data_IF_942374244111
#
_entry.id   IF_942374244111
#
_cell.length_a   1.000
_cell.length_b   1.000
_cell.length_c   1.000
_cell.angle_alpha   90.00
_cell.angle_beta   90.00
_cell.angle_gamma   90.00
#
_symmetry.space_group_name_H-M   'P 1'
#
loop_
_entity.id
_entity.type
_entity.pdbx_description
1 polymer ?
#
# COMPACT_ATOMS: atom_id res chain seq x y z
N UNK A 1 -10.51 -2.88 32.17
CA UNK A 1 -10.32 -4.23 31.29
C UNK A 1 -10.44 -3.57 29.95
N UNK A 2 -11.37 -2.70 29.97
CA UNK A 2 -11.77 -1.84 28.24
C UNK A 2 -10.65 -1.17 27.58
N UNK A 3 -9.96 0.00 28.73
CA UNK A 3 -8.32 -0.06 27.99
C UNK A 3 -7.40 -0.96 27.93
N UNK A 4 -6.93 -2.02 28.25
CA UNK A 4 -6.73 -3.09 27.79
C UNK A 4 -6.77 -3.65 26.44
N UNK A 5 -7.89 -3.64 26.11
CA UNK A 5 -8.80 -4.53 25.07
C UNK A 5 -8.39 -2.94 23.68
N UNK A 6 -8.57 -1.80 24.16
CA UNK A 6 -8.19 -1.04 22.95
C UNK A 6 -6.65 -0.92 22.86
N UNK A 7 -6.00 -1.09 23.79
CA UNK A 7 -4.62 -0.90 23.75
C UNK A 7 -3.91 -2.39 22.81
N UNK A 8 -4.43 -3.78 23.10
CA UNK A 8 -4.26 -4.83 21.97
C UNK A 8 -5.17 -4.93 20.81
N UNK A 9 -5.91 -3.78 20.76
CA UNK A 9 -6.61 -3.45 19.60
C UNK A 9 -5.34 -2.28 18.16
N UNK A 10 -5.43 -1.51 19.18
CA UNK A 10 -3.73 -0.46 18.57
C UNK A 10 -3.11 -1.30 18.54
N UNK A 11 -2.24 -2.08 19.30
CA UNK A 11 -1.15 -2.83 18.66
C UNK A 11 -1.40 -3.48 17.56
N UNK A 12 -2.41 -4.31 17.44
CA UNK A 12 -2.27 -5.08 16.42
C UNK A 12 -2.39 -4.64 14.84
N UNK A 13 -3.32 -3.24 15.00
CA UNK A 13 -3.61 -2.74 13.83
C UNK A 13 -1.95 -2.17 13.54
N UNK A 14 -1.20 -1.94 14.31
CA UNK A 14 -0.20 -1.05 13.69
C UNK A 14 0.43 -1.70 13.16
N UNK A 15 0.67 -3.08 14.13
CA UNK A 15 1.75 -4.55 13.34
C UNK A 15 1.31 -4.91 11.93
N UNK A 16 -0.33 -4.72 11.93
CA UNK A 16 -0.89 -5.51 10.53
C UNK A 16 -0.80 -4.29 9.42
N UNK A 17 -0.36 -3.28 9.68
CA UNK A 17 -0.21 -2.32 8.91
C UNK A 17 0.84 -1.79 8.58
N UNK A 18 1.72 -1.93 9.29
CA UNK A 18 3.44 -2.45 8.83
C UNK A 18 3.80 -3.49 7.57
N UNK A 19 3.49 -4.75 8.17
CA UNK A 19 3.46 -6.02 6.66
C UNK A 19 2.55 -5.33 5.47
N UNK A 20 1.33 -4.62 5.85
CA UNK A 20 1.09 -4.34 4.22
C UNK A 20 1.86 -3.65 3.88
N UNK A 21 2.47 -2.43 4.37
CA UNK A 21 3.47 -1.37 4.46
C UNK A 21 4.95 -2.42 3.13
N UNK A 22 5.13 -3.30 4.19
CA UNK A 22 5.80 -4.23 3.86
C UNK A 22 6.26 -4.69 2.57
N UNK A 23 4.64 -5.61 2.46
CA UNK A 23 4.46 -5.99 0.96
C UNK A 23 4.33 -5.38 0.14
N UNK A 24 3.57 -4.08 0.03
CA UNK A 24 3.12 -2.92 -0.82
C UNK A 24 5.01 -2.77 -1.88
N UNK A 25 5.52 -2.89 -0.59
CA UNK A 25 7.05 -2.53 -1.15
C UNK A 25 7.74 -3.12 -1.87
N UNK A 26 7.46 -4.72 -1.86
CA UNK A 26 7.75 -5.95 -2.09
C UNK A 26 7.18 -6.15 -3.76
N UNK A 27 5.77 -6.10 -3.53
CA UNK A 27 4.99 -5.97 -5.15
C UNK A 27 6.02 -5.05 -5.90
N UNK A 28 5.51 -3.49 -5.61
CA UNK A 28 6.67 -2.92 -6.27
C UNK A 28 7.70 -3.14 -6.99
N UNK A 29 8.56 -3.27 -6.31
CA UNK A 29 10.30 -4.30 -6.81
C UNK A 29 9.95 -5.11 -7.32
N UNK A 30 8.98 -5.94 -7.07
CA UNK A 30 8.63 -7.48 -8.28
C UNK A 30 8.70 -6.72 -9.43
N UNK A 31 7.34 -5.60 -9.61
CA UNK A 31 6.77 -5.32 -10.92
C UNK A 31 7.82 -4.82 -11.61
N UNK A 32 8.75 -3.94 -10.81
CA UNK A 32 9.49 -3.16 -11.48
C UNK A 32 10.51 -4.10 -12.23
N UNK A 33 10.98 -5.03 -11.30
CA UNK A 33 12.05 -6.09 -11.79
C UNK A 33 11.91 -7.16 -13.18
N UNK A 34 9.99 -7.09 -12.89
CA UNK A 34 9.57 -8.15 -14.05
C UNK A 34 9.53 -7.34 -15.70
N UNK A 35 9.78 -5.91 -15.64
CA UNK A 35 9.39 -4.88 -16.32
C UNK A 35 10.67 -4.58 -16.90
N UNK A 36 11.64 -4.76 -16.09
CA UNK A 36 13.26 -4.28 -16.37
C UNK A 36 13.65 -5.25 -17.37
N UNK A 37 13.39 -6.31 -16.35
CA UNK A 37 14.34 -7.92 -16.82
C UNK A 37 13.29 -9.20 -17.15
N UNK A 38 12.40 -8.08 -18.23
CA UNK A 38 11.23 -8.81 -18.63
C UNK A 38 11.87 -10.28 -19.50
N UNK A 39 12.67 -10.70 -20.08
CA UNK A 39 13.56 -11.35 -21.05
C UNK A 39 13.97 -12.71 -19.66
N UNK A 40 15.04 -12.46 -18.60
CA UNK A 40 15.23 -13.15 -17.72
C UNK A 40 14.47 -13.82 -16.34
N UNK A 41 13.32 -12.67 -16.15
CA UNK A 41 12.07 -12.92 -15.22
C UNK A 41 11.24 -14.31 -15.84
N UNK A 42 10.86 -14.17 -17.09
CA UNK A 42 10.00 -15.41 -17.31
C UNK A 42 10.63 -16.75 -17.60
N UNK A 43 12.05 -16.73 -17.98
CA UNK A 43 12.93 -18.27 -18.02
C UNK A 43 13.25 -18.44 -16.42
N UNK A 44 12.99 -17.41 -15.65
CA UNK A 44 13.74 -17.96 -14.54
C UNK A 44 12.42 -17.60 -13.05
N UNK A 45 11.59 -17.68 -13.52
CA UNK A 45 9.92 -17.52 -12.08
C UNK A 45 9.90 -18.95 -11.52
N UNK A 46 11.37 -18.74 -10.63
CA UNK A 46 11.34 -19.38 -9.44
C UNK A 46 10.50 -18.79 -8.45
N UNK A 47 9.35 -19.62 -8.26
CA UNK A 47 8.42 -19.21 -6.53
C UNK A 47 9.58 -19.22 -5.52
N UNK A 48 10.76 -19.65 -5.59
CA UNK A 48 11.86 -19.18 -4.38
C UNK A 48 11.95 -17.78 -4.15
N UNK A 49 11.65 -16.51 -4.92
CA UNK A 49 12.15 -15.48 -4.61
C UNK A 49 10.70 -14.49 -3.23
N UNK A 50 9.32 -15.45 -3.13
CA UNK A 50 8.43 -15.61 -1.94
C UNK A 50 9.13 -15.93 -0.73
N UNK A 51 10.22 -16.75 -0.56
CA UNK A 51 10.58 -16.57 0.69
C UNK A 51 11.40 -15.81 1.41
N UNK A 52 12.44 -14.92 0.33
CA UNK A 52 13.01 -14.06 0.85
C UNK A 52 12.29 -12.54 0.82
N UNK A 53 11.13 -12.74 -0.05
CA UNK A 53 10.08 -11.24 -0.08
C UNK A 53 9.36 -11.50 1.80
N UNK A 54 9.36 -12.57 2.14
CA UNK A 54 9.04 -13.15 3.63
C UNK A 54 9.64 -12.18 4.89
N UNK A 55 10.45 -12.31 4.43
CA UNK A 55 11.58 -12.11 5.36
C UNK A 55 12.36 -10.83 5.39
N UNK A 56 12.42 -10.43 4.09
CA UNK A 56 12.04 -8.62 3.56
C UNK A 56 11.11 -8.13 4.75
N UNK A 57 9.83 -8.50 4.72
CA UNK A 57 8.41 -8.05 5.54
C UNK A 57 8.75 -7.89 6.79
N UNK A 58 9.16 -9.05 7.36
CA UNK A 58 9.55 -9.19 8.68
C UNK A 58 10.40 -7.99 9.40
N UNK A 59 11.82 -7.79 8.46
CA UNK A 59 12.65 -7.34 8.82
C UNK A 59 11.88 -5.28 8.39
N UNK A 60 11.41 -5.21 7.48
CA UNK A 60 10.88 -3.85 7.32
C UNK A 60 9.87 -3.54 8.77
N UNK A 61 9.06 -4.67 8.69
CA UNK A 61 8.04 -3.96 9.94
C UNK A 61 9.27 -3.94 11.28
N UNK A 62 10.07 -4.86 11.37
CA UNK A 62 10.90 -4.31 12.44
C UNK A 62 11.83 -3.14 12.98
N UNK A 63 11.95 -2.85 11.56
CA UNK A 63 12.45 -1.21 11.26
C UNK A 63 11.92 0.00 11.26
N UNK A 64 10.77 -0.30 11.36
CA UNK A 64 9.83 0.50 10.93
C UNK A 64 9.12 0.80 12.71
N UNK A 65 9.06 -0.43 13.60
CA UNK A 65 9.25 -0.21 15.20
C UNK A 65 10.17 0.74 15.53
N UNK A 66 11.20 0.35 15.16
CA UNK A 66 12.40 0.69 15.66
C UNK A 66 12.65 2.31 15.35
N UNK A 67 12.47 2.72 14.36
CA UNK A 67 11.90 4.17 13.73
C UNK A 67 10.56 4.57 14.88
N UNK A 68 9.91 4.37 15.12
CA UNK A 68 8.41 4.73 16.11
C UNK A 68 9.20 4.88 17.02
N UNK A 69 9.78 4.25 17.68
CA UNK A 69 10.48 4.04 19.37
C UNK A 69 11.71 5.08 19.33
N UNK A 70 12.32 5.35 18.54
CA UNK A 70 13.35 5.94 18.38
C UNK A 70 13.46 7.14 17.79
N UNK A 71 12.67 7.45 16.95
CA UNK A 71 12.04 9.25 16.41
C UNK A 71 10.97 9.63 16.92
N UNK A 72 10.32 10.73 17.55
CA UNK A 72 9.73 11.44 17.95
C UNK A 72 9.16 12.49 17.01
N UNK A 73 7.97 12.94 16.87
CA UNK A 73 7.63 13.96 15.71
C UNK A 73 8.02 14.52 14.27
N UNK A 74 8.80 15.20 14.21
CA UNK A 74 9.31 15.86 13.07
C UNK A 74 9.91 14.72 12.29
N UNK A 75 10.71 14.09 12.88
CA UNK A 75 12.13 13.05 12.14
C UNK A 75 10.92 12.20 11.85
N UNK A 76 10.34 11.52 12.63
CA UNK A 76 9.12 10.16 12.14
C UNK A 76 8.46 10.72 10.98
N UNK A 77 7.71 12.07 11.38
CA UNK A 77 7.34 12.59 9.88
C UNK A 77 8.07 13.08 8.32
N UNK A 78 9.18 13.27 8.28
CA UNK A 78 10.13 12.98 7.50
C UNK A 78 10.93 11.46 6.50
N UNK A 79 10.82 10.86 8.13
CA UNK A 79 11.07 9.33 7.76
C UNK A 79 9.85 9.01 6.54
N UNK A 80 8.59 8.94 7.13
CA UNK A 80 7.53 8.16 6.38
C UNK A 80 7.07 9.15 5.10
N UNK A 81 7.13 10.24 5.41
CA UNK A 81 7.23 11.18 3.96
C UNK A 81 8.01 10.93 2.73
N UNK A 82 9.27 10.31 3.65
CA UNK A 82 10.31 9.67 1.87
C UNK A 82 10.01 8.36 1.63
N UNK A 83 9.51 7.47 2.86
CA UNK A 83 9.00 6.39 1.94
C UNK A 83 7.43 6.65 1.47
N UNK A 84 6.61 7.35 1.22
CA UNK A 84 5.59 7.93 0.36
C UNK A 84 6.23 8.21 -1.02
N UNK A 85 7.03 9.16 -0.67
CA UNK A 85 7.87 9.70 -1.99
C UNK A 85 8.50 9.00 -3.05
N UNK A 86 8.88 8.02 -2.37
CA UNK A 86 9.92 6.75 -2.94
C UNK A 86 8.49 5.79 -3.65
N UNK A 87 7.82 5.43 -2.64
CA UNK A 87 6.93 4.60 -3.29
C UNK A 87 6.17 5.31 -4.52
N UNK A 88 5.45 6.70 -4.47
CA UNK A 88 5.29 7.50 -5.68
C UNK A 88 6.11 7.65 -6.87
N UNK A 89 7.21 7.16 -6.98
CA UNK A 89 8.65 7.41 -7.80
C UNK A 89 8.81 5.98 -8.62
N UNK A 90 8.54 5.36 -7.67
CA UNK A 90 8.72 4.19 -8.39
C UNK A 90 7.33 3.77 -9.28
N UNK A 91 6.51 3.76 -8.47
CA UNK A 91 5.21 3.92 -9.77
C UNK A 91 4.61 4.92 -10.64
N UNK A 92 6.11 5.96 -10.64
CA UNK A 92 5.84 6.38 -11.89
C UNK A 92 6.87 6.61 -12.95
N UNK A 93 7.81 5.42 -12.76
CA UNK A 93 8.92 4.95 -13.19
C UNK A 93 8.33 3.65 -13.78
N UNK A 94 7.89 2.77 -12.98
CA UNK A 94 6.58 1.68 -13.42
C UNK A 94 5.76 2.53 -14.60
N UNK A 95 4.96 3.00 -14.63
CA UNK A 95 3.98 3.43 -15.33
C UNK A 95 4.87 4.42 -16.72
N UNK A 96 6.01 4.85 -16.51
CA UNK A 96 7.12 5.35 -17.79
C UNK A 96 7.35 4.08 -18.62
N UNK A 97 7.94 3.06 -18.00
CA UNK A 97 8.71 2.55 -18.57
C UNK A 97 7.73 1.59 -19.21
N UNK A 98 6.10 0.99 -18.66
CA UNK A 98 5.01 0.45 -19.19
C UNK A 98 4.94 0.66 -20.41
N UNK A 99 4.52 2.30 -20.36
CA UNK A 99 3.94 3.16 -21.49
C UNK A 99 4.76 3.23 -22.41
N UNK A 100 6.21 3.08 -22.49
CA UNK A 100 7.51 3.46 -23.80
C UNK A 100 7.26 1.66 -23.98
N UNK A 101 6.97 0.99 -23.51
CA UNK A 101 7.03 -0.60 -23.97
C UNK A 101 5.50 -1.38 -24.86
N UNK A 102 5.10 -0.34 -24.05
CA UNK A 102 3.25 -0.06 -24.46
C UNK A 102 3.51 0.44 -26.41
N UNK A 103 4.05 1.77 -26.04
CA UNK A 103 4.23 2.21 -27.45
C UNK A 103 5.10 1.60 -28.57
N UNK A 104 6.04 1.40 -28.06
CA UNK A 104 7.25 0.76 -28.99
C UNK A 104 6.69 -0.77 -29.74
N UNK A 105 5.99 -1.62 -28.80
CA UNK A 105 5.19 -2.88 -29.39
C UNK A 105 3.65 -2.82 -29.91
N UNK A 106 3.50 -1.74 -29.60
CA UNK A 106 2.15 -1.63 -30.49
C UNK A 106 2.13 -1.71 -31.75
N UNK A 107 1.13 -3.14 -32.33
CA UNK A 107 1.00 -3.14 -33.61
C UNK A 107 2.51 -4.64 -34.10
N UNK A 108 3.42 -4.80 -33.05
CA UNK A 108 4.16 -5.78 -33.56
C UNK A 108 3.88 -7.17 -32.93
N UNK A 109 3.91 -7.98 -33.62
CA UNK A 109 3.63 -9.91 -33.26
C UNK A 109 4.23 -10.20 -31.75
N UNK A 110 4.04 -8.97 -30.70
CA UNK A 110 4.88 -9.70 -29.32
C UNK A 110 4.27 -11.13 -28.96
N UNK A 111 5.26 -11.95 -28.66
CA UNK A 111 4.37 -13.26 -27.45
C UNK A 111 3.52 -12.55 -26.89
N UNK A 112 2.49 -13.10 -26.39
CA UNK A 112 1.31 -12.80 -25.72
C UNK A 112 1.55 -13.12 -24.29
N UNK A 113 2.75 -13.50 -23.28
CA UNK A 113 3.31 -13.49 -21.94
C UNK A 113 3.90 -11.85 -22.35
N UNK A 114 4.11 -11.39 -22.75
CA UNK A 114 4.51 -10.03 -23.06
C UNK A 114 3.35 -8.96 -22.65
N UNK A 115 2.50 -9.18 -23.49
CA UNK A 115 1.29 -8.61 -23.68
C UNK A 115 0.29 -8.83 -22.26
N UNK A 116 0.40 -10.16 -21.69
CA UNK A 116 -0.01 -10.13 -20.54
C UNK A 116 0.56 -9.39 -19.40
N UNK A 117 1.89 -9.58 -18.95
CA UNK A 117 2.82 -9.18 -17.95
C UNK A 117 2.25 -7.35 -18.10
N UNK A 118 2.85 -6.83 -19.51
CA UNK A 118 2.43 -5.39 -19.38
C UNK A 118 0.63 -4.93 -18.79
N UNK A 119 -0.14 -5.55 -19.35
CA UNK A 119 -1.30 -5.39 -18.88
C UNK A 119 -1.31 -5.31 -17.38
N UNK A 120 -1.21 -6.40 -16.59
CA UNK A 120 -0.97 -6.60 -15.25
C UNK A 120 -0.21 -5.63 -14.82
N UNK A 121 0.55 -5.19 -14.99
CA UNK A 121 1.22 -3.88 -14.36
C UNK A 121 0.85 -2.73 -14.56
N UNK A 122 0.20 -2.11 -15.39
CA UNK A 122 -0.91 -1.34 -15.98
C UNK A 122 -2.05 -1.39 -14.70
N UNK A 123 -2.20 -2.65 -14.70
CA UNK A 123 -3.97 -2.91 -13.68
C UNK A 123 -3.03 -2.66 -11.79
N UNK A 124 -2.14 -3.25 -11.69
CA UNK A 124 -1.15 -3.22 -10.58
C UNK A 124 -1.39 -1.76 -10.49
N UNK A 125 -0.15 -0.93 -11.09
CA UNK A 125 -0.77 0.44 -10.94
C UNK A 125 -1.99 0.94 -10.84
N UNK A 126 -2.94 0.86 -11.35
CA UNK A 126 -3.97 1.57 -11.11
C UNK A 126 -4.79 1.22 -10.03
N UNK A 127 -4.10 0.11 -9.25
CA UNK A 127 -4.68 -0.51 -7.62
C UNK A 127 -3.84 0.37 -6.66
N UNK A 128 -2.62 0.24 -6.98
CA UNK A 128 -1.60 0.82 -5.99
C UNK A 128 -1.69 2.42 -6.02
N UNK A 129 -1.73 2.80 -7.10
CA UNK A 129 -1.99 4.49 -7.28
C UNK A 129 -3.20 5.36 -6.46
N UNK A 130 -4.09 4.60 -6.49
CA UNK A 130 -5.42 5.34 -5.29
C UNK A 130 -4.68 4.45 -3.72
N UNK A 131 -4.30 3.48 -3.60
CA UNK A 131 -4.02 3.16 -2.35
C UNK A 131 -3.22 4.10 -1.72
N UNK A 132 -1.87 4.13 -2.01
CA UNK A 132 -0.28 4.46 -2.00
C UNK A 132 -1.09 6.11 -1.18
N UNK A 133 -2.09 7.20 -2.28
CA UNK A 133 -2.61 8.11 -1.68
C UNK A 133 -3.43 8.07 -0.93
N UNK A 134 -4.17 7.32 -0.50
CA UNK A 134 -4.76 7.41 0.53
C UNK A 134 -4.20 7.17 1.83
N UNK A 135 -3.38 5.86 1.72
CA UNK A 135 -1.97 5.76 2.58
C UNK A 135 -1.22 6.85 3.06
N UNK A 136 -1.16 7.67 2.02
CA UNK A 136 -0.20 9.43 1.96
C UNK A 136 -1.38 10.06 3.19
N UNK A 137 -2.68 10.44 2.58
CA UNK A 137 -3.66 10.87 3.06
C UNK A 137 -3.87 10.68 4.63
N UNK A 138 -3.92 9.43 5.15
CA UNK A 138 -4.04 8.92 6.71
C UNK A 138 -2.73 9.27 7.45
N UNK A 139 -1.33 8.84 7.00
CA UNK A 139 -0.59 9.00 7.62
C UNK A 139 -0.43 11.04 7.86
N UNK A 140 -0.51 11.58 6.60
CA UNK A 140 -0.88 13.27 7.31
C UNK A 140 -1.85 13.34 8.71
N UNK A 141 -2.90 12.79 8.42
CA UNK A 141 -4.09 13.26 9.64
C UNK A 141 -3.14 12.65 10.64
N UNK A 142 -2.53 10.93 10.52
CA UNK A 142 -1.95 10.41 11.60
C UNK A 142 -0.73 11.60 12.15
N UNK A 143 -0.20 12.41 11.81
CA UNK A 143 1.15 12.80 11.81
C UNK A 143 0.39 14.09 12.90
N UNK A 144 -0.39 14.51 12.13
CA UNK A 144 -1.16 16.04 12.71
C UNK A 144 -1.49 15.51 14.09
N UNK A 145 -2.46 14.66 14.05
CA UNK A 145 -2.98 14.04 15.56
C UNK A 145 -1.60 13.65 16.10
N UNK A 146 -1.14 13.12 16.21
CA UNK A 146 0.22 13.35 16.61
C UNK A 146 0.95 14.29 17.62
N UNK A 147 0.93 15.39 16.44
CA UNK A 147 1.35 16.53 16.49
C UNK A 147 0.27 17.63 17.94
N UNK A 148 -0.63 17.11 17.32
CA UNK A 148 -1.63 17.97 18.66
C UNK A 148 -2.03 16.99 19.89
N UNK A 149 -0.84 16.10 20.38
CA UNK A 149 -0.85 15.13 21.26
C UNK A 149 -2.67 14.60 21.43
N UNK A 150 -3.60 14.30 20.42
CA UNK A 150 -4.31 13.52 20.04
C UNK A 150 -4.15 11.83 19.52
N UNK A 151 -3.83 11.00 20.69
CA UNK A 151 -3.67 9.11 20.48
C UNK A 151 -5.03 8.90 20.24
N UNK A 152 -4.58 8.23 19.26
CA UNK A 152 -6.04 7.29 18.66
C UNK A 152 -6.59 6.54 19.65
N UNK A 153 -6.42 6.62 20.94
CA UNK A 153 -6.98 5.97 22.47
C UNK A 153 -7.79 7.22 23.09
N UNK A 154 -8.72 7.15 22.85
CA UNK A 154 -9.58 8.43 23.75
C UNK A 154 -9.37 8.51 25.41
N UNK A 155 -8.99 9.77 25.92
CA UNK A 155 -8.57 9.96 27.28
C UNK A 155 -9.64 11.16 27.83
N UNK A 156 -10.53 9.89 28.39
CA UNK A 156 -11.80 10.67 29.22
C UNK A 156 -11.11 11.57 29.98
N UNK A 157 -10.23 11.81 30.41
CA UNK A 157 -9.31 12.69 31.57
C UNK A 157 -9.26 14.11 30.63
N UNK A 158 -8.95 14.27 29.59
CA UNK A 158 -8.91 15.72 28.54
C UNK A 158 -10.41 16.37 28.50
N UNK A 159 -11.08 15.71 28.83
CA UNK A 159 -12.67 15.68 28.24
C UNK A 159 -12.98 16.92 29.38
N UNK A 160 -12.65 17.14 30.18
CA UNK A 160 -13.26 17.54 31.35
C UNK A 160 -12.63 18.94 31.55
N UNK A 161 -11.20 19.40 31.38
CA UNK A 161 -10.79 20.43 31.28
C UNK A 161 -10.62 20.90 29.29
N UNK A 162 -10.83 20.05 28.67
CA UNK A 162 -10.72 20.98 27.42
C UNK A 162 -12.29 20.74 26.57
N UNK A 163 -12.71 21.37 26.17
CA UNK A 163 -14.36 21.31 25.88
C UNK A 163 -14.54 21.19 24.21
N UNK A 164 -13.06 21.48 23.88
CA UNK A 164 -12.58 21.30 22.32
C UNK A 164 -12.31 19.78 21.94
N UNK A 165 -11.81 18.90 23.07
CA UNK A 165 -11.23 17.95 22.40
C UNK A 165 -11.65 16.77 22.15
N UNK A 166 -13.24 16.94 22.65
CA UNK A 166 -14.34 15.67 22.21
C UNK A 166 -14.40 15.93 20.87
N UNK A 167 -14.99 17.03 20.51
CA UNK A 167 -15.21 17.15 19.01
C UNK A 167 -14.13 17.43 18.25
N UNK A 168 -12.88 17.55 18.07
CA UNK A 168 -11.33 17.36 17.32
C UNK A 168 -11.33 16.28 17.32
N UNK A 169 -11.09 15.25 18.65
CA UNK A 169 -10.85 13.84 18.55
C UNK A 169 -11.76 13.30 17.24
N UNK A 170 -13.66 13.60 17.92
CA UNK A 170 -14.41 12.62 16.88
C UNK A 170 -14.12 13.14 15.51
N UNK A 171 -13.74 13.99 14.99
CA UNK A 171 -13.81 14.84 13.66
C UNK A 171 -12.28 14.19 13.08
N UNK A 172 -10.89 13.97 13.46
CA UNK A 172 -10.46 13.45 13.24
C UNK A 172 -10.17 11.41 12.75
N UNK A 173 -10.87 11.16 13.99
CA UNK A 173 -11.29 9.84 13.68
C UNK A 173 -12.21 9.44 12.59
N UNK A 174 -13.36 10.19 12.51
CA UNK A 174 -14.22 9.84 11.57
C UNK A 174 -13.44 10.47 9.74
N UNK A 175 -12.69 11.46 9.90
CA UNK A 175 -12.04 10.93 8.78
C UNK A 175 -10.59 10.32 8.25
N UNK A 176 -10.18 9.81 9.17
CA UNK A 176 -9.18 8.86 9.15
C UNK A 176 -10.09 7.30 9.11
N UNK A 177 -10.87 6.67 9.57
CA UNK A 177 -12.08 5.63 9.27
C UNK A 177 -12.39 6.00 7.91
N UNK A 178 -13.17 7.25 7.33
CA UNK A 178 -13.87 7.56 6.45
C UNK A 178 -12.69 7.18 5.07
N UNK A 179 -11.34 7.93 5.03
CA UNK A 179 -10.17 7.54 4.27
C UNK A 179 -10.13 6.38 4.10
N UNK A 180 -9.69 5.16 5.02
CA UNK A 180 -9.45 3.93 5.01
C UNK A 180 -10.67 3.06 4.35
N UNK A 181 -11.89 3.36 4.39
CA UNK A 181 -12.99 3.11 3.92
C UNK A 181 -12.88 3.27 2.32
N UNK A 182 -12.74 4.66 2.06
CA UNK A 182 -12.45 4.58 0.85
C UNK A 182 -11.49 3.71 -0.08
N UNK A 183 -10.11 3.92 0.81
CA UNK A 183 -9.65 3.30 -0.16
C UNK A 183 -9.87 1.61 0.52
N UNK A 184 -10.21 0.62 0.96
CA UNK A 184 -10.62 -0.51 0.87
C UNK A 184 -11.87 -0.91 -0.24
N UNK A 185 -12.54 0.40 -0.10
CA UNK A 185 -13.93 0.25 -1.47
C UNK A 185 -13.12 0.60 -3.03
N UNK A 186 -12.20 1.32 -3.03
CA UNK A 186 -11.37 1.32 -4.15
C UNK A 186 -10.21 0.27 -4.82
N UNK A 187 -9.96 -0.44 -3.88
CA UNK A 187 -9.39 -1.81 -3.96
C UNK A 187 -10.13 -2.60 -4.26
N UNK A 188 -10.91 -2.99 -3.73
CA UNK A 188 -12.11 -3.78 -4.17
C UNK A 188 -13.23 -3.87 -5.21
N UNK A 189 -12.82 -2.41 -5.88
CA UNK A 189 -13.51 -1.73 -7.09
C UNK A 189 -12.49 -2.41 -7.92
N UNK A 190 -11.04 -1.93 -8.44
CA UNK A 190 -10.62 -2.32 -9.34
C UNK A 190 -9.65 -3.55 -9.07
N UNK A 191 -9.88 -4.31 -8.40
CA UNK A 191 -9.97 -5.78 -8.22
C UNK A 191 -10.80 -6.16 -9.33
N UNK A 192 -10.98 -7.54 -10.39
CA UNK A 192 -11.43 -8.02 -11.11
C UNK A 192 -11.94 -8.53 -9.82
N UNK A 193 -13.58 -9.16 -10.07
CA UNK A 193 -14.41 -9.85 -10.07
C UNK A 193 -13.72 -11.44 -10.89
N UNK A 194 -13.82 -11.98 -10.62
CA UNK A 194 -13.04 -13.73 -11.42
C UNK A 194 -13.60 -14.10 -12.08
N UNK A 195 -15.22 -13.74 -12.50
CA UNK A 195 -16.14 -13.91 -13.42
C UNK A 195 -15.62 -13.38 -15.07
N UNK A 196 -14.54 -12.23 -15.14
CA UNK A 196 -14.26 -12.48 -16.37
C UNK A 196 -13.27 -13.26 -16.78
N UNK A 197 -12.38 -13.76 -15.99
CA UNK A 197 -11.48 -14.57 -16.67
C UNK A 197 -11.89 -15.96 -16.76
N UNK A 198 -12.75 -16.26 -16.41
CA UNK A 198 -13.74 -17.86 -16.59
C UNK A 198 -14.58 -17.34 -17.87
N UNK A 199 -14.87 -16.57 -18.47
CA UNK A 199 -15.41 -15.88 -19.50
C UNK A 199 -14.61 -15.91 -20.72
N UNK A 200 -13.45 -15.81 -20.17
CA UNK A 200 -12.50 -15.34 -21.65
C UNK A 200 -11.72 -17.06 -21.94
N UNK A 201 -11.50 -18.00 -21.26
CA UNK A 201 -11.01 -18.87 -20.98
C UNK A 201 -12.31 -19.89 -21.93
N UNK A 202 -13.57 -19.74 -21.72
CA UNK A 202 -14.74 -20.32 -22.32
C UNK A 202 -14.31 -20.02 -23.91
N UNK A 203 -13.93 -18.86 -24.21
CA UNK A 203 -13.79 -18.55 -25.63
C UNK A 203 -12.28 -19.10 -26.50
N UNK A 204 -11.88 -19.00 -25.97
CA UNK A 204 -10.15 -19.51 -26.43
C UNK A 204 -10.23 -21.43 -26.15
N UNK A 205 -11.33 -22.29 -25.58
CA UNK A 205 -11.33 -23.61 -25.62
C UNK A 205 -12.55 -23.97 -27.21
N UNK A 206 -12.97 -22.73 -27.59
CA UNK A 206 -14.20 -22.88 -29.21
C UNK A 206 -13.75 -22.27 -30.02
N UNK A 207 -12.09 -22.20 -30.31
CA UNK A 207 -11.40 -21.73 -31.66
C UNK A 207 -10.52 -23.13 -31.63
#
# INVERSE_FOLDING_TARGET
MELTIAKVFDTTFHYTYAMIKALQTSCLLERLTATICFQSYEKNRNWYFLIPSQVFCVGFAFLEIFVKETFEGLAQAFIFLGYYVMHIVGLLVLLHINRNLTKKYTGSGIPLSMRYQLAENIRTIRVFLPMIVFDTMISIVDTVSGYLQLDYVFEPERCAPEPYYLPVYALIVMLASGLELVEATLILKQYPSEKIFCKRKKILENI
#
